data_IF_027494027783
#
_entry.id   IF_027494027783
#
_cell.length_a   1.000
_cell.length_b   1.000
_cell.length_c   1.000
_cell.angle_alpha   90.00
_cell.angle_beta   90.00
_cell.angle_gamma   90.00
#
_symmetry.space_group_name_H-M   'P 1'
#
loop_
_entity.id
_entity.type
_entity.pdbx_description
1 polymer ?
#
# COMPACT_ATOMS: atom_id res chain seq x y z
N UNK A 1 21.65 -14.91 -47.66
CA UNK A 1 20.24 -14.26 -47.62
C UNK A 1 20.35 -13.35 -46.45
N UNK A 2 20.74 -12.15 -46.63
CA UNK A 2 21.14 -11.02 -45.17
C UNK A 2 19.48 -10.61 -44.86
N UNK A 3 19.41 -11.19 -43.94
CA UNK A 3 17.91 -10.58 -43.26
C UNK A 3 18.62 -8.63 -43.42
N UNK A 4 17.43 -7.79 -44.01
CA UNK A 4 17.78 -6.81 -43.51
C UNK A 4 16.84 -6.13 -42.57
N UNK A 5 17.38 -5.51 -41.59
CA UNK A 5 16.79 -5.00 -40.71
C UNK A 5 16.63 -3.79 -40.44
N UNK A 6 15.25 -3.69 -40.52
CA UNK A 6 14.17 -2.24 -41.11
C UNK A 6 14.80 -1.22 -39.77
N UNK A 7 15.11 -0.65 -40.27
CA UNK A 7 15.54 0.40 -38.90
C UNK A 7 14.01 1.03 -38.49
N UNK A 8 13.41 0.78 -37.47
CA UNK A 8 12.55 1.24 -37.26
C UNK A 8 12.84 2.84 -37.13
N UNK A 9 11.87 3.79 -37.87
CA UNK A 9 12.09 5.14 -37.92
C UNK A 9 11.32 5.45 -36.25
N UNK A 10 12.02 6.89 -35.36
CA UNK A 10 11.36 7.50 -33.71
C UNK A 10 10.19 7.11 -34.09
N UNK A 11 9.20 7.83 -35.57
CA UNK A 11 7.84 7.81 -35.40
C UNK A 11 7.19 6.43 -35.12
N UNK A 12 7.76 5.20 -35.46
CA UNK A 12 7.28 3.94 -34.94
C UNK A 12 7.22 3.50 -33.37
N UNK A 13 8.01 4.36 -32.83
CA UNK A 13 7.64 3.86 -31.08
C UNK A 13 6.15 5.07 -30.64
N UNK A 14 5.71 3.83 -30.26
CA UNK A 14 3.92 4.35 -29.44
C UNK A 14 4.08 4.68 -28.48
N UNK A 15 4.10 5.72 -27.56
CA UNK A 15 4.37 6.19 -26.33
C UNK A 15 4.30 5.04 -25.54
N UNK A 16 3.14 4.07 -25.57
CA UNK A 16 2.85 3.37 -24.95
C UNK A 16 4.31 2.14 -24.42
N UNK A 17 5.17 2.18 -25.44
CA UNK A 17 6.45 0.91 -25.33
C UNK A 17 7.29 1.32 -23.91
N UNK A 18 7.28 2.45 -23.72
CA UNK A 18 8.40 2.56 -22.77
C UNK A 18 7.93 2.70 -21.45
N UNK A 19 6.16 2.80 -20.89
CA UNK A 19 6.02 2.19 -20.12
C UNK A 19 5.69 0.74 -19.51
N UNK A 20 5.70 0.07 -20.17
CA UNK A 20 5.25 -1.19 -20.09
C UNK A 20 5.94 -1.95 -19.73
N UNK A 21 8.28 -1.52 -19.29
CA UNK A 21 8.57 -2.03 -18.21
C UNK A 21 8.48 -1.82 -16.45
N UNK A 22 7.62 -0.48 -16.49
CA UNK A 22 7.27 0.14 -15.25
C UNK A 22 5.65 -0.27 -14.86
N UNK A 23 5.41 -1.59 -15.63
CA UNK A 23 4.15 -2.16 -15.70
C UNK A 23 4.10 -3.30 -14.73
N UNK A 24 4.98 -3.95 -13.94
CA UNK A 24 5.33 -4.59 -13.53
C UNK A 24 5.33 -4.53 -11.86
N UNK A 25 5.26 -5.45 -10.64
CA UNK A 25 5.29 -5.05 -9.36
C UNK A 25 3.99 -4.62 -9.04
N UNK A 26 2.88 -4.85 -9.23
CA UNK A 26 1.75 -4.73 -8.85
C UNK A 26 1.85 -4.39 -7.10
N UNK A 27 1.28 -3.80 -6.52
CA UNK A 27 0.56 -3.49 -4.71
C UNK A 27 -1.23 -3.58 -5.46
N UNK A 28 -1.23 -5.28 -4.93
CA UNK A 28 -2.55 -6.24 -4.57
C UNK A 28 -2.97 -6.27 -2.91
N UNK A 29 -4.10 -7.04 -3.25
CA UNK A 29 -4.20 -7.69 -2.07
C UNK A 29 -3.03 -8.31 -1.44
N UNK A 30 -2.20 -9.14 -1.95
CA UNK A 30 -1.48 -9.60 -1.58
C UNK A 30 -0.24 -9.62 -1.39
N UNK A 31 -0.09 -8.28 -2.02
CA UNK A 31 1.42 -7.59 -1.06
C UNK A 31 0.89 -6.76 0.43
N UNK A 32 -0.19 -6.90 0.41
CA UNK A 32 -1.18 -5.79 1.77
C UNK A 32 0.00 -6.73 2.92
N UNK A 33 -0.25 -6.48 4.43
CA UNK A 33 0.24 -6.66 5.84
C UNK A 33 -0.64 -6.23 6.73
N UNK A 34 -1.02 -7.01 7.37
CA UNK A 34 -1.99 -7.12 8.49
C UNK A 34 -1.13 -5.64 9.09
N UNK A 35 -1.91 -4.42 9.90
CA UNK A 35 -0.96 -3.24 10.03
C UNK A 35 -0.87 -3.05 11.41
N UNK A 36 -2.49 -3.55 12.17
CA UNK A 36 -2.79 -3.02 13.37
C UNK A 36 -1.80 -3.43 14.17
N UNK A 37 -1.62 -2.37 15.50
CA UNK A 37 -0.65 -2.53 16.41
C UNK A 37 0.91 -2.27 16.14
N UNK A 38 1.04 -2.14 14.37
CA UNK A 38 2.85 -1.80 14.68
C UNK A 38 3.14 -0.38 14.74
N UNK A 39 4.12 -0.02 14.65
CA UNK A 39 4.83 0.93 14.80
C UNK A 39 5.21 1.48 12.87
N UNK A 40 4.32 2.69 12.78
CA UNK A 40 4.72 3.56 11.48
C UNK A 40 5.57 4.36 11.48
N UNK A 41 6.67 4.68 10.85
CA UNK A 41 7.57 5.54 10.66
C UNK A 41 7.38 6.44 9.76
N UNK A 42 6.63 7.59 9.76
CA UNK A 42 6.02 8.62 8.64
C UNK A 42 7.20 8.95 8.04
N UNK A 43 7.21 8.93 6.93
CA UNK A 43 7.68 9.77 5.72
C UNK A 43 6.89 10.94 5.13
N UNK A 44 5.72 11.48 6.05
CA UNK A 44 4.96 13.03 5.51
C UNK A 44 6.21 14.22 5.93
N UNK A 45 5.67 15.22 5.38
CA UNK A 45 5.85 16.28 5.09
C UNK A 45 6.66 16.71 3.98
N UNK A 46 7.54 17.61 4.03
CA UNK A 46 8.45 18.06 2.93
C UNK A 46 8.78 17.30 1.73
N UNK A 47 8.29 17.31 0.82
CA UNK A 47 8.71 16.55 -0.42
C UNK A 47 8.90 17.41 -1.89
N UNK A 48 10.24 17.44 -2.39
CA UNK A 48 10.47 18.32 -3.29
C UNK A 48 10.09 17.67 -4.55
N UNK A 49 9.15 18.29 -5.74
CA UNK A 49 8.28 17.65 -6.43
C UNK A 49 8.43 18.71 -7.88
N UNK A 50 7.81 17.66 -9.07
CA UNK A 50 7.61 19.15 -10.30
C UNK A 50 6.68 18.13 -11.12
N UNK A 51 6.15 18.98 -12.19
CA UNK A 51 4.97 18.86 -12.68
C UNK A 51 5.70 18.26 -14.13
N UNK A 52 5.17 16.92 -14.67
CA UNK A 52 5.54 15.96 -15.58
C UNK A 52 4.68 15.76 -16.59
N UNK A 53 4.22 16.66 -17.33
CA UNK A 53 2.90 16.93 -18.53
C UNK A 53 3.07 15.31 -19.24
N UNK A 54 4.44 15.24 -19.53
CA UNK A 54 4.83 14.23 -20.51
C UNK A 54 5.39 13.33 -20.72
N UNK A 55 5.49 12.80 -19.36
CA UNK A 55 6.20 11.32 -18.17
C UNK A 55 7.66 11.01 -18.94
N UNK A 56 8.38 12.60 -18.31
CA UNK A 56 9.20 12.28 -18.75
C UNK A 56 10.84 11.70 -17.89
N UNK A 57 10.19 12.12 -16.68
CA UNK A 57 10.73 11.03 -15.28
C UNK A 57 10.76 9.85 -15.77
N UNK A 58 9.98 9.07 -16.21
CA UNK A 58 10.09 7.26 -17.08
C UNK A 58 11.10 7.28 -18.20
N UNK A 59 10.68 8.46 -19.11
CA UNK A 59 11.62 8.36 -20.11
C UNK A 59 13.00 8.85 -20.26
N UNK A 60 13.48 9.61 -19.56
CA UNK A 60 14.83 10.21 -19.30
C UNK A 60 15.09 9.86 -17.93
N UNK A 61 14.56 8.62 -17.20
CA UNK A 61 15.25 8.18 -15.76
C UNK A 61 15.53 8.98 -14.91
N UNK A 62 15.06 10.05 -14.77
CA UNK A 62 14.81 11.21 -13.64
C UNK A 62 15.57 10.68 -12.05
N UNK A 63 14.66 9.46 -12.32
CA UNK A 63 14.70 8.48 -10.67
C UNK A 63 16.03 7.80 -10.60
N UNK A 64 17.31 7.54 -11.50
CA UNK A 64 18.07 7.63 -11.52
C UNK A 64 19.46 8.33 -10.71
N UNK A 65 19.42 9.75 -10.97
CA UNK A 65 20.09 10.78 -10.65
C UNK A 65 21.36 10.91 -11.42
N UNK A 66 22.03 9.29 -11.37
CA UNK A 66 22.89 8.95 -12.76
C UNK A 66 23.02 8.05 -13.77
N UNK A 67 23.82 8.15 -14.54
CA UNK A 67 23.42 6.94 -15.67
C UNK A 67 25.28 6.22 -16.04
N UNK A 68 25.30 5.37 -16.21
CA UNK A 68 26.74 5.21 -17.47
C UNK A 68 26.13 5.90 -18.63
N UNK A 69 27.16 6.77 -18.91
CA UNK A 69 27.37 6.97 -20.56
C UNK A 69 27.91 6.17 -21.26
N UNK A 70 27.68 5.70 -22.97
CA UNK A 70 28.33 5.09 -23.91
C UNK A 70 29.85 4.76 -23.72
N UNK A 71 30.59 5.57 -23.00
CA UNK A 71 32.10 5.27 -22.54
C UNK A 71 32.49 5.02 -21.24
N UNK A 72 31.36 4.45 -20.70
CA UNK A 72 31.31 3.86 -19.35
C UNK A 72 31.66 4.95 -18.36
N UNK A 73 31.33 6.58 -18.36
CA UNK A 73 31.68 7.14 -17.00
C UNK A 73 30.55 7.42 -16.64
N UNK A 74 30.27 7.33 -15.50
CA UNK A 74 29.04 7.98 -14.62
C UNK A 74 28.97 9.42 -14.40
N UNK A 75 28.12 9.77 -15.40
CA UNK A 75 27.51 11.48 -15.45
C UNK A 75 26.26 11.47 -14.74
N UNK A 76 26.08 12.74 -13.67
CA UNK A 76 24.89 13.35 -13.39
C UNK A 76 23.99 13.33 -14.28
N UNK A 77 22.38 12.81 -14.10
CA UNK A 77 21.15 13.29 -14.95
C UNK A 77 21.10 14.87 -15.21
N UNK A 78 20.44 15.58 -16.20
CA UNK A 78 20.34 16.95 -16.29
C UNK A 78 19.81 17.47 -15.23
N UNK A 79 18.95 16.97 -14.11
CA UNK A 79 17.86 16.92 -13.19
C UNK A 79 18.58 17.34 -11.76
N UNK A 80 18.29 18.05 -11.06
CA UNK A 80 18.85 18.10 -10.13
C UNK A 80 17.51 18.22 -9.25
N UNK A 81 17.09 17.08 -8.31
CA UNK A 81 15.45 17.19 -7.57
C UNK A 81 16.31 17.75 -6.37
N UNK A 82 17.17 18.41 -5.96
CA UNK A 82 17.02 19.01 -4.65
C UNK A 82 17.01 20.77 -4.62
N UNK A 83 17.33 21.12 -6.43
CA UNK A 83 16.63 22.14 -6.47
C UNK A 83 15.36 22.35 -7.01
N UNK A 84 14.34 21.62 -6.99
CA UNK A 84 12.77 21.29 -7.20
C UNK A 84 12.35 22.04 -5.60
N UNK A 85 10.74 22.68 -6.32
CA UNK A 85 9.97 23.58 -4.93
C UNK A 85 9.69 21.94 -4.37
N UNK A 86 9.01 22.19 -2.84
CA UNK A 86 8.65 21.70 -1.57
C UNK A 86 7.34 22.01 -1.94
N UNK A 87 6.78 20.43 -1.40
CA UNK A 87 4.95 20.18 -1.47
C UNK A 87 5.08 19.43 0.18
N UNK A 88 4.19 20.33 0.95
CA UNK A 88 4.02 18.84 2.30
C UNK A 88 3.32 18.14 1.72
N UNK A 89 3.71 16.59 1.43
CA UNK A 89 2.46 15.64 1.98
C UNK A 89 1.99 14.94 2.85
N UNK A 90 1.36 14.26 3.15
CA UNK A 90 0.00 14.53 2.26
C UNK A 90 -0.71 15.27 1.97
N UNK A 91 -1.05 15.71 0.48
CA UNK A 91 -1.91 16.37 -0.09
C UNK A 91 -2.62 15.81 -1.37
N UNK A 92 -3.70 16.65 -1.92
CA UNK A 92 -3.94 17.13 -3.09
C UNK A 92 -3.29 18.29 -3.61
N UNK A 93 -2.52 17.92 -4.46
CA UNK A 93 -2.05 19.24 -5.51
C UNK A 93 -3.23 20.43 -5.74
N UNK A 94 -4.28 19.56 -6.20
CA UNK A 94 -5.45 20.66 -6.93
C UNK A 94 -5.67 21.84 -6.03
N UNK A 95 -5.16 21.37 -4.42
CA UNK A 95 -5.69 22.39 -3.52
C UNK A 95 -4.83 23.41 -3.27
N UNK A 96 -3.35 23.09 -3.63
CA UNK A 96 -2.20 23.64 -2.81
C UNK A 96 -1.96 25.14 -3.42
N UNK A 97 -2.19 25.18 -4.75
CA UNK A 97 -2.07 26.16 -5.45
C UNK A 97 -3.07 26.04 -6.81
N UNK A 98 -3.64 27.53 -7.47
CA UNK A 98 -4.64 27.88 -8.06
C UNK A 98 -3.71 27.40 -9.65
N UNK A 99 -2.74 27.81 -9.85
CA UNK A 99 -2.19 26.52 -10.92
C UNK A 99 -2.67 25.44 -11.10
N UNK A 100 -2.26 24.35 -10.35
CA UNK A 100 -2.77 23.27 -10.20
C UNK A 100 -4.23 22.53 -10.00
N UNK A 101 -5.23 23.94 -9.49
CA UNK A 101 -6.54 23.69 -9.79
C UNK A 101 -7.03 22.61 -10.64
N UNK A 102 -7.14 22.45 -11.64
CA UNK A 102 -7.69 21.75 -12.71
C UNK A 102 -6.65 20.78 -13.29
N UNK A 103 -5.37 20.83 -12.51
CA UNK A 103 -4.10 20.05 -13.34
C UNK A 103 -4.93 18.43 -13.15
N UNK A 104 -5.02 17.78 -13.86
CA UNK A 104 -5.16 16.37 -14.01
C UNK A 104 -3.79 15.85 -14.96
N UNK A 105 -2.51 15.31 -14.39
CA UNK A 105 -2.08 14.65 -14.77
C UNK A 105 -0.56 14.45 -14.25
N UNK A 106 0.62 13.98 -14.49
CA UNK A 106 1.75 13.35 -13.77
C UNK A 106 2.64 14.61 -12.95
N UNK A 107 2.83 14.32 -12.06
CA UNK A 107 3.76 15.11 -10.23
C UNK A 107 4.96 13.75 -10.04
N UNK A 108 5.80 14.33 -9.92
CA UNK A 108 7.02 13.34 -9.42
C UNK A 108 7.67 14.33 -8.23
N UNK A 109 7.45 13.12 -7.08
CA UNK A 109 7.64 13.22 -5.64
C UNK A 109 9.03 12.97 -5.51
N UNK A 110 10.06 13.37 -4.77
CA UNK A 110 11.34 12.84 -4.18
C UNK A 110 11.24 13.50 -2.75
N UNK A 111 12.18 12.43 -1.87
CA UNK A 111 12.78 12.99 -0.65
C UNK A 111 14.02 12.05 -0.41
N UNK A 112 14.50 11.79 0.96
CA UNK A 112 16.23 11.26 1.34
C UNK A 112 15.19 11.37 2.59
N UNK A 113 15.58 9.98 2.69
CA UNK A 113 15.62 10.07 4.23
C UNK A 113 16.89 8.65 4.78
N UNK A 114 17.14 8.81 6.04
CA UNK A 114 18.12 7.65 6.90
C UNK A 114 17.81 6.79 7.37
N UNK A 115 18.13 5.30 6.79
CA UNK A 115 17.49 3.96 7.49
C UNK A 115 18.88 3.79 8.05
N UNK A 116 18.33 2.59 9.43
CA UNK A 116 19.23 1.97 10.23
C UNK A 116 18.79 0.25 10.29
N UNK A 117 19.43 0.01 9.50
CA UNK A 117 19.03 -1.82 9.62
C UNK A 117 19.28 -2.61 11.01
N UNK A 118 18.10 -3.00 11.30
CA UNK A 118 18.26 -3.91 12.28
C UNK A 118 18.28 -5.80 11.77
N UNK A 119 17.89 -6.58 12.43
CA UNK A 119 19.15 -7.48 11.98
C UNK A 119 17.25 -8.55 12.30
N UNK A 120 17.21 -9.27 10.82
CA UNK A 120 15.99 -10.57 10.65
C UNK A 120 14.75 -9.27 10.34
N UNK A 121 14.80 -8.21 10.18
CA UNK A 121 13.98 -7.65 9.60
C UNK A 121 13.24 -7.55 8.25
N UNK A 122 11.69 -7.25 8.08
CA UNK A 122 11.34 -6.80 6.53
C UNK A 122 11.23 -5.46 6.53
N UNK A 123 10.97 -4.83 5.99
CA UNK A 123 10.42 -3.20 5.77
C UNK A 123 9.97 -2.85 4.24
N UNK A 124 8.45 -2.64 4.80
CA UNK A 124 7.47 -2.49 3.84
C UNK A 124 6.97 -0.50 3.61
N UNK A 125 7.76 -0.43 2.34
CA UNK A 125 6.78 1.19 2.60
C UNK A 125 5.30 0.57 1.94
N UNK A 126 4.81 1.61 3.03
CA UNK A 126 3.04 1.87 2.75
C UNK A 126 3.15 3.46 1.99
N UNK A 127 2.20 3.32 1.19
CA UNK A 127 1.59 4.50 0.15
C UNK A 127 -0.24 4.55 0.70
N UNK A 128 -0.30 4.75 1.41
CA UNK A 128 -1.96 5.54 2.52
C UNK A 128 -3.20 5.29 1.14
N UNK A 129 -2.91 6.14 0.28
CA UNK A 129 -3.45 6.71 -1.09
C UNK A 129 -2.70 7.71 -1.90
N UNK A 130 -2.45 7.41 -3.26
CA UNK A 130 -1.75 8.32 -4.03
C UNK A 130 -2.93 7.81 -5.46
N UNK A 131 -4.21 8.96 -5.77
CA UNK A 131 -4.64 8.95 -7.28
C UNK A 131 -3.71 9.64 -8.48
N UNK A 132 -3.68 8.79 -9.23
CA UNK A 132 -4.68 7.58 -9.36
C UNK A 132 -3.68 6.32 -9.65
N UNK A 133 -2.50 6.55 -10.30
CA UNK A 133 -1.72 5.51 -10.82
C UNK A 133 -0.18 5.85 -9.80
N UNK A 134 0.39 5.18 -9.18
CA UNK A 134 1.49 5.30 -8.78
C UNK A 134 3.04 4.50 -8.99
N UNK A 135 3.91 5.28 -9.46
CA UNK A 135 5.36 4.42 -9.83
C UNK A 135 6.10 4.87 -8.59
N UNK A 136 6.67 3.84 -7.74
CA UNK A 136 7.82 3.41 -7.18
C UNK A 136 8.89 3.32 -7.22
N UNK A 137 10.46 4.36 -7.27
CA UNK A 137 11.42 4.00 -7.06
C UNK A 137 12.04 4.26 -5.83
N UNK A 138 13.17 3.20 -5.64
CA UNK A 138 13.66 3.83 -4.11
C UNK A 138 15.47 3.46 -4.86
N UNK A 139 16.50 4.39 -4.81
CA UNK A 139 17.85 4.59 -5.19
C UNK A 139 18.14 4.04 -6.16
N UNK A 140 17.44 4.74 -6.88
CA UNK A 140 17.64 4.42 -8.46
C UNK A 140 16.85 3.46 -9.46
N UNK A 141 16.13 2.33 -8.37
CA UNK A 141 15.60 1.10 -9.20
C UNK A 141 14.37 1.09 -9.02
N UNK A 142 13.38 0.94 -9.88
CA UNK A 142 12.04 0.55 -9.88
C UNK A 142 11.81 -0.42 -9.03
N UNK A 143 10.46 -0.26 -7.69
CA UNK A 143 10.09 -1.27 -6.77
C UNK A 143 8.83 -1.47 -7.57
N UNK A 144 8.06 -0.77 -7.83
CA UNK A 144 6.58 -1.35 -8.37
C UNK A 144 5.45 -0.17 -8.43
N UNK A 145 3.90 -0.50 -9.03
CA UNK A 145 3.19 0.41 -8.79
C UNK A 145 2.19 0.08 -8.49
N UNK A 146 0.92 0.90 -8.08
CA UNK A 146 -0.50 0.80 -7.73
C UNK A 146 -0.83 1.65 -8.60
N UNK A 147 -2.57 1.29 -8.59
CA UNK A 147 -3.68 1.56 -9.56
C UNK A 147 -4.91 1.56 -8.68
N UNK A 148 -5.04 2.71 -8.29
CA UNK A 148 -6.46 3.23 -7.44
C UNK A 148 -5.95 4.18 -6.04
N UNK A 149 -6.99 5.19 -6.67
CA UNK A 149 -7.14 6.12 -5.66
C UNK A 149 -7.19 6.46 -4.01
N UNK A 150 -8.10 5.38 -3.80
CA UNK A 150 -8.12 5.31 -2.37
C UNK A 150 -7.83 4.39 -1.39
N UNK A 151 -7.36 3.71 -1.90
CA UNK A 151 -6.59 2.24 -1.36
C UNK A 151 -5.42 2.08 -0.72
N UNK A 152 -4.83 1.52 0.25
CA UNK A 152 -3.60 1.44 0.46
C UNK A 152 -2.17 0.43 -0.70
N UNK A 153 -1.00 0.59 -0.63
CA UNK A 153 -0.52 0.05 -1.80
C UNK A 153 0.71 -0.09 -0.67
N UNK A 154 1.39 -1.21 -0.74
CA UNK A 154 2.46 -1.78 0.25
C UNK A 154 3.74 -3.05 -0.69
N UNK A 155 4.74 -2.30 -0.49
CA UNK A 155 5.91 -2.80 -1.21
C UNK A 155 7.11 -2.96 -0.68
N UNK A 156 7.32 -4.89 -0.23
CA UNK A 156 8.54 -5.04 0.47
C UNK A 156 9.61 -4.35 -0.61
N UNK A 157 10.41 -2.95 0.39
CA UNK A 157 11.44 -2.53 0.36
C UNK A 157 12.98 -2.74 0.65
N UNK A 158 13.17 -4.00 1.67
CA UNK A 158 14.40 -4.40 2.57
C UNK A 158 15.35 -4.40 1.01
N UNK A 159 15.52 -5.33 0.24
CA UNK A 159 16.30 -5.21 -0.54
C UNK A 159 16.90 -3.88 -1.19
N UNK A 160 16.01 -2.92 -1.53
CA UNK A 160 16.80 -1.61 -2.29
C UNK A 160 17.26 -0.77 -0.97
N UNK A 161 16.82 -1.26 0.36
CA UNK A 161 17.73 -0.26 1.67
C UNK A 161 18.99 -0.02 1.27
N UNK A 162 19.49 1.16 1.84
CA UNK A 162 20.97 1.85 2.39
C UNK A 162 21.10 2.38 3.45
N UNK A 163 22.13 3.19 4.06
CA UNK A 163 21.95 3.78 5.31
C UNK A 163 21.04 5.05 4.40
N UNK A 164 21.76 5.83 3.27
CA UNK A 164 20.99 6.81 2.86
C UNK A 164 20.35 6.51 2.12
N UNK A 165 18.69 6.91 1.35
CA UNK A 165 17.68 6.49 0.93
C UNK A 165 17.23 8.15 -0.14
N UNK A 166 17.15 7.80 -1.07
CA UNK A 166 16.12 8.48 -2.20
C UNK A 166 14.82 7.56 -2.60
N UNK A 167 13.72 8.33 -2.23
CA UNK A 167 12.28 7.92 -2.94
C UNK A 167 12.10 8.84 -4.17
N UNK A 168 11.11 8.23 -5.12
CA UNK A 168 10.65 8.78 -5.56
C UNK A 168 9.12 8.38 -6.08
N UNK A 169 8.11 9.20 -5.99
CA UNK A 169 6.97 8.72 -6.45
C UNK A 169 6.43 9.37 -8.03
N UNK A 170 6.10 8.83 -8.69
CA UNK A 170 5.81 8.96 -9.92
C UNK A 170 3.67 9.05 -10.15
N UNK A 171 3.28 9.99 -9.81
CA UNK A 171 1.63 10.00 -9.49
C UNK A 171 0.95 10.57 -10.92
N UNK A 172 0.15 9.74 -11.40
CA UNK A 172 -0.28 9.97 -12.74
C UNK A 172 -2.04 10.08 -12.58
N UNK A 173 -2.47 11.40 -12.32
CA UNK A 173 -3.57 11.54 -11.88
C UNK A 173 -4.66 11.65 -13.32
N UNK A 174 -4.33 11.34 -14.31
CA UNK A 174 -5.03 11.16 -15.78
C UNK A 174 -6.40 10.59 -15.22
N UNK A 175 -7.38 10.95 -15.63
CA UNK A 175 -8.71 10.23 -15.81
C UNK A 175 -8.62 9.50 -16.73
N UNK A 176 -9.18 7.93 -17.25
CA UNK A 176 -8.95 7.07 -17.55
C UNK A 176 -10.60 6.36 -17.90
N UNK A 177 -11.00 5.85 -19.06
CA UNK A 177 -12.20 5.10 -18.95
C UNK A 177 -12.08 3.43 -17.84
N UNK A 178 -11.53 2.96 -17.49
CA UNK A 178 -11.10 2.14 -16.91
C UNK A 178 -10.90 2.81 -15.58
N UNK A 179 -11.04 3.61 -14.80
CA UNK A 179 -10.71 4.35 -13.35
C UNK A 179 -11.87 4.39 -12.46
N UNK A 180 -11.77 4.67 -11.61
CA UNK A 180 -12.98 5.51 -10.34
C UNK A 180 -12.36 6.74 -10.06
N UNK A 181 -12.86 7.88 -10.00
CA UNK A 181 -14.01 7.97 -11.31
C UNK A 181 -13.08 7.96 -12.47
N UNK A 182 -14.58 7.80 -13.42
CA UNK A 182 -14.12 7.56 -14.53
C UNK A 182 -14.10 8.76 -15.53
N UNK A 183 -13.82 9.16 -16.59
CA UNK A 183 -13.50 10.10 -17.87
C UNK A 183 -14.95 10.89 -17.59
N UNK A 184 -16.11 10.72 -17.56
CA UNK A 184 -17.17 11.02 -17.20
C UNK A 184 -17.94 11.19 -15.87
N UNK A 185 -16.90 11.66 -15.28
CA UNK A 185 -18.00 11.74 -13.86
C UNK A 185 -18.09 13.27 -13.51
N UNK A 186 -19.08 13.68 -12.88
CA UNK A 186 -19.49 14.98 -11.76
C UNK A 186 -18.65 15.63 -10.99
N UNK A 187 -17.45 14.56 -10.60
CA UNK A 187 -16.79 14.84 -9.42
C UNK A 187 -15.54 15.51 -10.07
N UNK A 188 -15.13 16.40 -8.91
CA UNK A 188 -13.61 16.57 -8.86
C UNK A 188 -12.65 15.57 -8.94
N UNK A 189 -11.45 15.85 -9.63
CA UNK A 189 -10.60 14.42 -9.67
C UNK A 189 -9.52 15.35 -8.74
N UNK A 190 -9.71 14.91 -7.57
CA UNK A 190 -8.42 15.49 -6.37
C UNK A 190 -6.93 14.42 -6.65
N UNK A 191 -6.19 15.15 -7.15
CA UNK A 191 -4.52 14.35 -7.81
C UNK A 191 -3.58 14.54 -6.64
N UNK A 192 -2.67 13.49 -6.17
CA UNK A 192 -1.58 13.72 -5.39
C UNK A 192 -1.98 12.59 -4.49
N UNK A 193 -0.88 12.56 -3.15
CA UNK A 193 -0.66 11.55 -2.16
C UNK A 193 -1.52 12.03 -1.22
N UNK A 194 -2.69 11.39 -0.67
CA UNK A 194 -3.59 12.65 0.20
C UNK A 194 -3.42 11.19 1.46
N UNK A 195 -2.92 10.44 1.42
CA UNK A 195 -3.57 10.02 2.88
C UNK A 195 -1.54 9.22 2.97
N UNK A 196 -1.36 9.09 4.24
CA UNK A 196 0.47 9.25 5.12
C UNK A 196 1.34 8.00 4.09
N UNK A 197 2.45 8.37 4.32
CA UNK A 197 3.44 7.74 3.34
C UNK A 197 4.10 7.64 4.39
N UNK A 198 4.90 6.05 4.86
CA UNK A 198 5.45 5.14 5.45
C UNK A 198 6.31 4.53 6.07
N UNK A 199 7.02 3.55 6.36
CA UNK A 199 7.90 2.64 6.44
C UNK A 199 7.52 1.94 7.67
N UNK A 200 7.02 0.30 7.46
CA UNK A 200 6.41 -0.39 8.63
C UNK A 200 7.70 -1.55 8.16
N UNK A 201 8.51 -1.73 9.68
CA UNK A 201 9.30 -2.58 9.89
C UNK A 201 8.55 -3.97 10.63
N UNK A 202 9.01 -4.54 10.31
CA UNK A 202 8.28 -6.38 11.02
C UNK A 202 9.52 -7.31 10.93
N UNK A 203 9.54 -8.40 11.76
CA UNK A 203 10.02 -8.90 11.74
C UNK A 203 10.16 -10.40 10.36
N UNK A 204 11.13 -10.94 9.71
CA UNK A 204 11.49 -11.44 8.80
C UNK A 204 10.25 -12.39 8.84
N UNK A 205 10.10 -13.70 9.32
CA UNK A 205 8.51 -14.14 9.24
C UNK A 205 7.49 -13.60 10.46
N UNK A 206 6.67 -12.70 9.71
CA UNK A 206 5.71 -11.90 10.44
C UNK A 206 4.17 -12.41 10.03
N UNK A 207 3.08 -12.09 11.09
CA UNK A 207 1.56 -12.16 10.97
C UNK A 207 1.11 -11.25 9.53
N UNK A 208 1.22 -12.14 8.78
CA UNK A 208 0.74 -11.60 7.17
C UNK A 208 -0.72 -10.85 6.90
N UNK A 209 -1.68 -11.86 7.63
CA UNK A 209 -3.05 -11.36 7.75
C UNK A 209 -3.82 -12.02 8.90
N UNK A 210 -4.59 -11.23 9.46
CA UNK A 210 -5.48 -11.46 10.76
C UNK A 210 -6.68 -11.46 10.73
N UNK A 211 -7.85 -12.11 10.84
CA UNK A 211 -9.19 -12.05 11.04
C UNK A 211 -9.83 -12.55 11.80
N UNK A 212 -10.98 -11.59 12.87
CA UNK A 212 -11.28 -12.24 13.82
C UNK A 212 -13.09 -12.01 13.90
N UNK A 213 -14.02 -13.11 13.77
CA UNK A 213 -14.94 -12.51 13.41
C UNK A 213 -15.91 -13.82 14.16
N UNK A 214 -17.37 -13.20 14.56
CA UNK A 214 -18.53 -14.61 14.80
C UNK A 214 -18.58 -15.44 13.62
N UNK A 215 -19.34 -16.77 14.07
CA UNK A 215 -19.44 -17.72 12.97
C UNK A 215 -20.74 -17.24 12.58
N UNK A 216 -20.53 -17.39 11.47
CA UNK A 216 -22.02 -16.84 10.75
C UNK A 216 -23.36 -18.44 11.04
N UNK A 217 -23.81 -18.36 12.35
CA UNK A 217 -24.30 -19.33 12.72
C UNK A 217 -25.35 -19.30 13.46
N UNK A 218 -25.94 -17.71 13.20
CA UNK A 218 -27.41 -16.80 13.89
C UNK A 218 -27.01 -17.16 15.77
N UNK A 219 -26.20 -17.76 16.40
CA UNK A 219 -26.28 -18.18 17.73
C UNK A 219 -25.20 -16.98 18.23
N UNK A 220 -24.42 -16.33 17.67
CA UNK A 220 -23.61 -15.59 18.08
C UNK A 220 -22.67 -15.67 19.00
N UNK A 221 -22.78 -17.06 19.64
CA UNK A 221 -21.91 -17.24 20.53
C UNK A 221 -20.35 -18.05 20.31
N UNK A 222 -20.52 -17.98 19.16
CA UNK A 222 -18.92 -18.95 18.50
C UNK A 222 -18.16 -18.26 17.67
N UNK A 223 -16.96 -17.50 17.48
CA UNK A 223 -16.01 -16.79 17.39
C UNK A 223 -15.07 -17.66 16.50
N UNK A 224 -14.88 -17.03 15.61
CA UNK A 224 -13.30 -17.79 14.66
C UNK A 224 -12.32 -16.64 13.99
N UNK A 225 -11.20 -17.32 14.80
CA UNK A 225 -9.82 -16.53 13.96
C UNK A 225 -8.81 -17.22 13.31
N UNK A 226 -8.48 -16.46 11.91
CA UNK A 226 -7.72 -16.64 11.41
C UNK A 226 -6.80 -16.12 11.33
N UNK A 227 -4.99 -16.71 10.27
CA UNK A 227 -4.04 -16.33 10.61
C UNK A 227 -3.14 -16.80 9.76
N UNK A 228 -2.46 -15.94 8.97
CA UNK A 228 -1.28 -15.97 8.06
C UNK A 228 0.17 -15.53 8.70
N UNK A 229 1.09 -16.31 8.05
CA UNK A 229 2.24 -15.86 8.26
C UNK A 229 3.33 -15.60 6.81
N UNK A 230 3.98 -14.80 7.12
CA UNK A 230 4.97 -14.52 5.37
C UNK A 230 5.80 -15.55 4.71
N UNK A 231 5.80 -16.58 5.98
CA UNK A 231 6.52 -17.92 5.66
C UNK A 231 5.59 -19.46 5.71
N UNK A 232 5.93 -20.17 4.87
CA UNK A 232 4.97 -21.42 5.12
C UNK A 232 5.45 -21.85 5.80
N UNK A 233 5.44 -22.12 7.70
CA UNK A 233 6.72 -22.38 8.50
C UNK A 233 5.02 -23.00 9.09
N UNK A 234 5.65 -24.22 10.17
CA UNK A 234 4.83 -24.71 11.06
C UNK A 234 4.82 -24.01 12.52
N UNK A 235 4.18 -23.19 13.24
CA UNK A 235 4.29 -22.42 14.12
C UNK A 235 2.88 -21.70 15.04
N UNK A 236 2.78 -21.68 16.13
CA UNK A 236 1.67 -21.29 17.27
C UNK A 236 1.36 -19.75 17.40
N UNK A 237 0.79 -19.50 16.93
CA UNK A 237 0.01 -17.91 17.58
C UNK A 237 -0.85 -18.14 18.80
N UNK A 238 -0.23 -17.51 19.69
CA UNK A 238 -1.40 -16.55 20.36
C UNK A 238 -2.35 -15.30 20.36
N UNK A 239 -3.75 -16.09 20.79
CA UNK A 239 -4.71 -15.03 20.38
C UNK A 239 -5.01 -14.61 21.90
N UNK A 240 -5.03 -13.01 22.14
CA UNK A 240 -5.86 -13.00 23.45
C UNK A 240 -7.15 -11.44 23.06
N UNK A 241 -7.88 -12.06 24.18
CA UNK A 241 -9.17 -10.94 24.31
C UNK A 241 -9.18 -10.60 25.83
N UNK A 242 -8.39 -10.00 26.76
CA UNK A 242 -8.56 -9.50 27.88
C UNK A 242 -10.06 -9.42 28.29
N UNK A 243 -10.92 -8.61 27.93
CA UNK A 243 -12.48 -8.54 28.24
C UNK A 243 -13.09 -9.39 28.29
N UNK A 244 -12.80 -10.40 27.31
CA UNK A 244 -13.58 -11.76 27.34
C UNK A 244 -12.91 -12.79 28.24
N UNK A 245 -11.88 -12.97 28.84
CA UNK A 245 -11.54 -14.02 29.12
C UNK A 245 -10.52 -14.87 28.57
N UNK A 246 -10.50 -14.09 27.07
CA UNK A 246 -10.02 -15.31 26.44
C UNK A 246 -8.56 -14.79 25.70
N UNK A 247 -7.93 -16.17 26.27
CA UNK A 247 -6.81 -16.97 25.71
C UNK A 247 -6.80 -18.28 24.59
N UNK A 248 -6.63 -18.57 23.39
CA UNK A 248 -6.45 -19.28 22.72
C UNK A 248 -5.48 -19.22 21.62
N UNK A 249 -4.79 -20.78 21.37
CA UNK A 249 -3.78 -21.17 20.20
C UNK A 249 -4.30 -21.29 18.74
N UNK A 250 -4.10 -20.69 18.03
CA UNK A 250 -4.18 -21.29 16.67
C UNK A 250 -2.73 -21.43 15.99
N UNK A 251 -2.80 -22.72 15.97
CA UNK A 251 -2.07 -23.77 15.67
C UNK A 251 -1.85 -23.32 13.53
N UNK A 252 -0.98 -22.88 13.04
CA UNK A 252 -0.32 -22.74 11.82
C UNK A 252 0.77 -23.66 10.95
N UNK A 253 -0.12 -24.52 10.30
CA UNK A 253 0.57 -25.10 9.47
C UNK A 253 0.39 -24.68 7.90
N UNK A 254 1.95 -24.88 7.35
CA UNK A 254 2.12 -24.24 6.13
C UNK A 254 2.03 -22.76 6.47
N UNK A 255 2.31 -22.02 6.94
CA UNK A 255 1.94 -20.37 7.05
C UNK A 255 0.56 -20.31 8.02
N UNK A 256 -0.47 -20.87 7.63
CA UNK A 256 -2.00 -20.64 7.96
C UNK A 256 -2.27 -21.31 8.87
N UNK A 257 -3.39 -21.02 9.36
CA UNK A 257 -4.39 -21.58 10.61
C UNK A 257 -5.12 -20.75 11.02
N UNK A 258 -6.61 -21.77 11.75
CA UNK A 258 -7.57 -20.99 12.52
C UNK A 258 -8.03 -21.64 14.02
N UNK A 259 -9.28 -21.15 14.20
CA UNK A 259 -9.49 -21.46 15.76
C UNK A 259 -10.89 -21.23 15.86
N UNK A 260 -11.75 -21.82 15.83
CA UNK A 260 -13.04 -21.37 16.48
C UNK A 260 -13.12 -21.54 18.16
N UNK A 261 -13.84 -20.73 18.97
CA UNK A 261 -13.98 -20.79 19.99
C UNK A 261 -15.41 -20.44 20.94
N UNK A 262 -15.86 -20.68 21.84
CA UNK A 262 -16.87 -20.42 22.75
C UNK A 262 -16.67 -18.67 22.79
N UNK A 263 -17.50 -17.81 22.63
CA UNK A 263 -17.26 -16.41 23.61
C UNK A 263 -18.93 -15.48 23.47
N UNK A 264 -18.64 -14.55 24.22
CA UNK A 264 -20.39 -14.30 24.20
C UNK A 264 -20.00 -12.51 24.60
N UNK A 265 -19.49 -12.08 23.49
CA UNK A 265 -19.24 -10.60 23.08
C UNK A 265 -20.34 -9.85 23.32
N UNK A 266 -20.32 -9.10 23.83
CA UNK A 266 -21.46 -8.02 23.66
C UNK A 266 -21.56 -7.02 22.03
N UNK A 267 -22.65 -7.68 21.17
CA UNK A 267 -22.77 -7.31 19.86
C UNK A 267 -22.55 -5.65 19.57
N UNK A 268 -21.92 -5.45 18.42
CA UNK A 268 -21.63 -4.15 17.92
C UNK A 268 -23.23 -3.51 17.24
N UNK A 269 -23.43 -2.28 17.38
CA UNK A 269 -24.38 -1.95 17.00
C UNK A 269 -23.97 -0.28 16.57
N UNK A 270 -24.59 0.54 15.87
CA UNK A 270 -24.48 1.74 15.57
C UNK A 270 -24.82 2.44 16.64
N UNK A 271 -26.06 2.10 17.58
CA UNK A 271 -26.36 3.05 19.07
C UNK A 271 -25.65 2.59 19.57
N UNK A 272 -24.96 1.10 20.14
CA UNK A 272 -23.48 0.72 21.14
C UNK A 272 -22.62 0.14 20.75
N UNK A 273 -21.92 1.13 19.82
CA UNK A 273 -20.61 0.17 19.32
C UNK A 273 -19.46 -0.27 19.88
N UNK A 274 -19.98 -1.15 20.27
CA UNK A 274 -18.69 -1.85 21.57
C UNK A 274 -17.72 -2.24 20.80
N UNK A 275 -16.11 -1.90 20.83
CA UNK A 275 -14.83 -2.38 20.62
C UNK A 275 -14.04 -3.51 21.82
N UNK A 276 -13.93 -4.08 21.45
CA UNK A 276 -12.85 -5.35 21.81
C UNK A 276 -10.92 -4.90 21.17
N UNK A 277 -10.67 -5.32 22.02
CA UNK A 277 -9.31 -5.32 21.67
C UNK A 277 -8.28 -6.67 21.76
N UNK A 278 -8.01 -7.02 20.94
CA UNK A 278 -7.59 -8.23 20.58
C UNK A 278 -6.03 -8.10 20.09
N UNK A 279 -5.23 -9.28 20.54
CA UNK A 279 -3.97 -9.19 20.33
C UNK A 279 -3.47 -10.64 19.91
N UNK A 280 -2.80 -10.66 18.84
CA UNK A 280 -1.99 -12.25 18.36
C UNK A 280 -0.40 -11.87 18.32
N UNK A 281 0.02 -13.18 18.92
CA UNK A 281 1.42 -12.91 19.14
C UNK A 281 2.17 -14.14 18.32
N UNK A 282 2.92 -14.08 17.38
CA UNK A 282 4.10 -15.28 16.74
C UNK A 282 5.02 -15.33 16.49
N UNK A 283 5.79 -15.93 17.72
CA UNK A 283 7.33 -15.50 17.87
C UNK A 283 7.63 -14.27 18.28
N UNK A 284 8.18 -13.28 17.68
CA UNK A 284 8.25 -12.61 18.25
C UNK A 284 7.59 -10.73 17.48
N UNK A 285 6.60 -11.43 16.58
CA UNK A 285 5.81 -10.48 16.24
C UNK A 285 4.32 -10.52 16.73
N UNK A 286 4.04 -9.21 16.97
CA UNK A 286 2.67 -8.76 17.68
C UNK A 286 1.87 -8.07 17.00
N UNK A 287 0.72 -8.28 16.71
CA UNK A 287 -0.49 -7.74 16.22
C UNK A 287 -1.54 -7.64 17.02
N UNK A 288 -2.10 -5.68 17.04
CA UNK A 288 -3.83 -5.87 17.56
C UNK A 288 -4.69 -5.05 16.58
N UNK A 289 -5.92 -5.25 17.20
CA UNK A 289 -6.63 -4.84 16.49
C UNK A 289 -8.03 -4.43 17.20
N UNK A 290 -9.11 -3.42 17.10
CA UNK A 290 -9.97 -3.19 17.79
C UNK A 290 -11.16 -4.08 16.87
N UNK A 291 -12.17 -4.40 17.47
CA UNK A 291 -13.10 -5.32 16.99
C UNK A 291 -14.38 -5.23 17.59
N UNK A 292 -15.31 -4.80 16.22
CA UNK A 292 -16.49 -5.31 16.87
C UNK A 292 -17.46 -6.29 16.36
N UNK A 293 -17.41 -7.29 17.32
CA UNK A 293 -18.55 -8.22 17.03
C UNK A 293 -19.72 -8.06 16.42
N UNK A 294 -20.22 -8.66 15.10
CA UNK A 294 -21.20 -8.31 15.00
C UNK A 294 -21.85 -9.22 13.56
N UNK A 295 -22.75 -9.73 12.74
CA UNK A 295 -23.01 -10.62 12.02
C UNK A 295 -23.92 -9.68 10.99
N UNK A 296 -23.81 -9.45 9.94
CA UNK A 296 -24.34 -8.73 8.68
C UNK A 296 -24.71 -10.04 7.78
N UNK A 297 -26.02 -10.22 7.62
CA UNK A 297 -26.67 -11.43 7.16
C UNK A 297 -27.61 -10.57 5.94
N UNK A 298 -27.98 -10.85 4.57
CA UNK A 298 -29.16 -11.35 3.94
C UNK A 298 -30.09 -11.85 3.66
N UNK A 299 -31.39 -11.51 4.30
CA UNK A 299 -32.51 -12.52 4.12
C UNK A 299 -33.75 -12.07 3.23
N UNK A 300 -33.69 -12.72 1.81
CA UNK A 300 -34.60 -12.24 0.85
C UNK A 300 -34.36 -11.09 0.44
N UNK A 301 -35.06 -9.85 0.85
CA UNK A 301 -35.00 -8.49 0.71
C UNK A 301 -34.48 -8.01 1.61
N UNK A 302 -34.27 -8.23 3.17
CA UNK A 302 -33.58 -7.68 4.05
C UNK A 302 -32.53 -8.02 4.37
N UNK A 303 -31.78 -6.74 4.57
CA UNK A 303 -30.13 -6.96 5.15
C UNK A 303 -30.41 -6.80 7.22
N UNK A 304 -30.26 -7.80 7.68
CA UNK A 304 -30.16 -8.16 8.57
C UNK A 304 -28.61 -7.35 9.75
N UNK A 305 -28.97 -7.21 10.62
CA UNK A 305 -27.87 -6.87 11.50
C UNK A 305 -27.88 -7.05 12.91
N UNK A 306 -27.35 -8.03 13.36
CA UNK A 306 -27.14 -9.32 14.45
C UNK A 306 -28.89 -9.82 14.31
N UNK A 307 -29.50 -10.46 13.69
CA UNK A 307 -30.35 -10.70 13.47
C UNK A 307 -32.08 -9.89 13.46
N UNK A 308 -31.53 -8.71 13.54
CA UNK A 308 -32.73 -7.78 13.25
C UNK A 308 -32.09 -6.53 11.91
N UNK A 309 -33.82 -6.56 11.42
CA UNK A 309 -33.53 -5.73 9.87
C UNK A 309 -32.64 -4.12 10.13
N UNK A 310 -32.34 -3.92 9.17
CA UNK A 310 -31.55 -2.56 9.52
C UNK A 310 -32.56 -1.34 8.50
N UNK A 311 -33.12 -2.07 7.56
CA UNK A 311 -34.19 -1.27 7.04
C UNK A 311 -35.60 -1.60 7.04
#
# INVERSE_FOLDING_TARGET
>A
MEAKKEKKYMSDIHLEDYTEQYETGFATVDTMIFEGGRREELLNGGWHYAVDQYDTCLRQKWYKERYRDEKGFTVPIDYSFDEWPVMQLPCSWNTIDPMYLLYEGSMVFTRKFSYIAEREETVFLKVGAANYLCRVFLNGKYVGMHRGGSTPAFWNITEYLKAENRIVLAVDGTRRPEQVPTENTDWFNYCGVYRDIALIRVPKCHIKTFKIALVPDGTFGHVIAKATLSEKITAKAELVIEELGVSRKIQLENGAGEVVFDAKPELWTPEKPKLYDVKVTCGTDTVSDRVGFREIRVNGRDILLNGEPVF
#
